data_IF_260932176158
#
_entry.id   IF_260932176158
#
_cell.length_a   1.000
_cell.length_b   1.000
_cell.length_c   1.000
_cell.angle_alpha   90.00
_cell.angle_beta   90.00
_cell.angle_gamma   90.00
#
_symmetry.space_group_name_H-M   'P 1'
#
loop_
_entity.id
_entity.type
_entity.pdbx_description
1 polymer ?
#
# COMPACT_ATOMS: atom_id res chain seq x y z
N UNK A 1 -0.46 -11.19 -3.58
CA UNK A 1 0.96 -10.68 -3.29
C UNK A 1 1.12 -9.28 -3.98
N UNK A 2 1.75 -8.62 -3.86
CA UNK A 2 1.93 -7.38 -4.31
C UNK A 2 3.88 -6.71 -4.29
N UNK A 3 4.34 -6.08 -4.96
CA UNK A 3 5.62 -6.07 -5.24
C UNK A 3 5.60 -4.59 -4.44
N UNK A 4 6.78 -4.02 -3.68
CA UNK A 4 7.19 -3.37 -3.21
C UNK A 4 7.72 -1.76 -3.94
N UNK A 5 6.96 -0.56 -4.06
CA UNK A 5 7.51 0.24 -5.08
C UNK A 5 9.21 0.98 -4.77
N UNK A 6 9.57 0.62 -3.73
CA UNK A 6 11.02 0.84 -3.60
C UNK A 6 11.66 0.55 -3.41
N UNK A 7 11.72 -1.27 -2.84
CA UNK A 7 12.66 -1.96 -3.62
C UNK A 7 12.04 -3.07 -4.06
N UNK A 8 11.36 -3.24 -4.57
CA UNK A 8 10.96 -4.30 -5.40
C UNK A 8 11.07 -5.80 -5.18
N UNK A 9 11.27 -6.08 -3.64
CA UNK A 9 9.97 -7.29 -3.19
C UNK A 9 9.15 -7.17 -2.66
N UNK A 10 9.16 -8.77 -3.10
CA UNK A 10 7.42 -8.70 -2.79
C UNK A 10 7.00 -9.07 -1.11
N UNK A 11 5.81 -8.44 -1.19
CA UNK A 11 4.96 -8.37 0.15
C UNK A 11 3.15 -9.37 -0.20
N UNK A 12 3.52 -9.68 1.39
CA UNK A 12 2.27 -10.58 1.47
C UNK A 12 1.26 -9.84 2.43
N UNK A 13 0.35 -9.28 2.15
CA UNK A 13 -1.07 -8.63 2.82
C UNK A 13 -1.57 -9.78 3.41
N UNK A 14 -1.78 -9.95 4.50
CA UNK A 14 -2.86 -10.42 5.30
C UNK A 14 -4.59 -9.92 5.03
N UNK A 15 -4.77 -8.58 4.83
CA UNK A 15 -5.95 -7.84 4.26
C UNK A 15 -5.38 -7.02 2.65
N UNK A 16 -6.58 -7.32 2.17
CA UNK A 16 -6.56 -6.17 0.62
C UNK A 16 -7.53 -5.45 0.57
N UNK A 17 -8.16 -4.86 1.87
CA UNK A 17 -8.94 -4.11 2.30
C UNK A 17 -8.32 -3.07 3.27
N UNK A 18 -7.82 -3.39 4.16
CA UNK A 18 -6.96 -2.44 4.80
C UNK A 18 -6.07 -1.57 4.17
N UNK A 19 -6.18 -0.53 4.18
CA UNK A 19 -5.74 0.95 4.02
C UNK A 19 -4.87 1.37 4.98
N UNK A 20 -4.84 0.79 5.79
CA UNK A 20 -3.78 1.75 6.92
C UNK A 20 -2.48 1.79 6.38
N UNK A 21 -1.57 3.08 6.66
CA UNK A 21 -0.22 2.14 6.46
C UNK A 21 0.53 1.71 7.15
N UNK A 22 1.35 0.92 6.01
CA UNK A 22 2.51 -0.19 6.66
C UNK A 22 3.94 0.20 6.16
N UNK A 23 4.89 -0.75 7.28
CA UNK A 23 6.62 -0.25 6.48
C UNK A 23 6.81 -2.03 5.99
N UNK A 24 7.13 -1.74 4.67
CA UNK A 24 7.78 -2.79 4.06
C UNK A 24 8.85 -3.56 5.11
N UNK A 25 8.77 -4.86 5.23
CA UNK A 25 9.20 -5.77 6.33
C UNK A 25 10.88 -5.53 5.68
N UNK A 26 11.04 -5.25 4.38
CA UNK A 26 12.30 -5.63 3.26
C UNK A 26 13.27 -4.63 3.63
N UNK A 27 12.63 -3.44 3.66
CA UNK A 27 13.26 -1.61 3.38
C UNK A 27 12.82 -0.71 4.64
N UNK A 28 12.20 -0.93 5.26
CA UNK A 28 11.24 0.07 6.15
C UNK A 28 11.01 1.18 5.79
N UNK A 29 10.25 1.00 4.55
CA UNK A 29 9.76 1.97 3.67
C UNK A 29 8.70 2.30 4.10
N UNK A 30 7.31 3.77 4.41
CA UNK A 30 6.22 3.33 4.93
C UNK A 30 5.29 3.29 2.85
N UNK A 31 4.44 2.44 3.26
CA UNK A 31 3.34 2.04 2.27
C UNK A 31 2.07 2.33 2.77
N UNK A 32 1.44 2.57 1.86
CA UNK A 32 -0.12 2.43 1.89
C UNK A 32 -0.84 1.55 0.78
N UNK A 33 -1.62 1.12 1.63
CA UNK A 33 -3.21 -0.01 0.25
C UNK A 33 -3.72 1.46 -0.22
N UNK A 34 -3.22 2.13 -1.31
CA UNK A 34 -4.26 2.87 -2.89
C UNK A 34 -5.79 1.70 -3.04
N UNK A 35 -6.63 1.82 -2.89
CA UNK A 35 -8.14 0.94 -3.33
C UNK A 35 -8.95 2.04 -4.62
N UNK A 36 -8.51 1.87 -5.50
CA UNK A 36 -9.42 2.77 -7.45
C UNK A 36 -10.60 1.48 -7.05
N UNK A 37 -12.29 1.83 -6.17
CA UNK A 37 -13.51 1.53 -6.69
C UNK A 37 -13.96 1.90 -7.99
N UNK A 38 -12.86 3.26 -8.45
CA UNK A 38 -13.41 4.07 -9.86
C UNK A 38 -13.31 3.49 -10.91
N UNK A 39 -13.58 2.13 -11.42
CA UNK A 39 -13.81 1.25 -13.00
C UNK A 39 -14.98 0.25 -13.44
N UNK A 40 -15.04 0.76 -14.88
CA UNK A 40 -16.03 0.17 -15.50
C UNK A 40 -16.83 -1.25 -14.96
N UNK A 41 -17.94 -1.25 -14.25
CA UNK A 41 -18.61 -2.82 -14.30
C UNK A 41 -18.13 -3.12 -13.17
N UNK A 42 -17.00 -2.49 -11.69
CA UNK A 42 -16.81 -3.12 -10.44
C UNK A 42 -15.59 -3.90 -10.63
N UNK A 43 -14.85 -3.59 -11.34
CA UNK A 43 -13.57 -4.03 -10.72
C UNK A 43 -12.81 -2.86 -10.11
N UNK A 44 -12.34 -3.97 -8.55
CA UNK A 44 -11.33 -2.90 -7.58
C UNK A 44 -10.08 -3.06 -8.24
N UNK A 45 -9.38 -2.39 -8.32
CA UNK A 45 -7.74 -1.79 -8.51
C UNK A 45 -7.34 -1.73 -7.24
N UNK A 46 -6.28 -2.48 -6.74
CA UNK A 46 -5.40 -2.22 -5.24
C UNK A 46 -4.08 -1.94 -5.90
N UNK A 47 -3.45 -0.87 -5.61
CA UNK A 47 -1.95 -0.17 -5.43
C UNK A 47 -1.41 0.00 -4.32
N UNK A 48 0.06 -0.28 -4.40
CA UNK A 48 0.77 0.51 -3.28
C UNK A 48 1.47 2.03 -3.44
N UNK A 49 0.95 2.68 -2.72
CA UNK A 49 2.20 3.98 -2.76
C UNK A 49 2.84 3.99 -1.87
N UNK A 50 3.83 4.88 -2.11
CA UNK A 50 4.83 5.47 -1.20
C UNK A 50 4.25 6.65 0.02
N UNK A 51 4.21 6.35 0.96
CA UNK A 51 3.95 7.58 1.83
C UNK A 51 5.36 8.34 2.66
N UNK A 52 5.37 9.71 2.98
CA UNK A 52 6.25 9.94 3.74
C UNK A 52 5.76 9.74 5.24
N UNK A 53 6.42 9.76 6.25
CA UNK A 53 6.33 9.85 7.75
C UNK A 53 5.54 11.34 8.04
N UNK A 54 5.95 12.51 7.81
CA UNK A 54 5.04 13.28 7.88
C UNK A 54 3.80 13.74 7.53
N UNK A 55 3.61 12.51 6.46
CA UNK A 55 2.08 12.17 5.66
C UNK A 55 1.24 11.13 6.81
N UNK A 56 1.69 10.48 7.80
CA UNK A 56 1.11 9.39 9.11
C UNK A 56 0.22 10.25 9.96
N UNK A 57 -0.08 11.58 10.05
CA UNK A 57 -0.40 12.81 10.86
C UNK A 57 0.82 12.71 12.32
N UNK A 58 0.30 14.17 12.63
CA UNK A 58 1.14 14.20 13.71
C UNK A 58 0.66 13.65 15.03
N UNK A 59 1.49 13.14 15.82
CA UNK A 59 1.07 12.52 17.03
C UNK A 59 0.62 13.86 18.01
#
# INVERSE_FOLDING_TARGET
MMICPNCEEHIVLEDYEDTAPFQCEHCDTWLELEIDEGTYLGAKHTALRIVDDQDLGEV
#
